data_IF_895433985247
#
_entry.id   IF_895433985247
#
_cell.length_a   1.000
_cell.length_b   1.000
_cell.length_c   1.000
_cell.angle_alpha   90.00
_cell.angle_beta   90.00
_cell.angle_gamma   90.00
#
_symmetry.space_group_name_H-M   'P 1'
#
loop_
_entity.id
_entity.type
_entity.pdbx_description
1 polymer ?
#
# COMPACT_ATOMS: atom_id res chain seq x y z
N UNK A 1 11.08 6.10 2.77
CA UNK A 1 9.58 6.25 2.19
C UNK A 1 8.62 5.03 2.21
N UNK A 2 7.61 4.74 1.93
CA UNK A 2 6.80 3.54 1.67
C UNK A 2 6.00 4.12 0.55
N UNK A 3 6.09 3.12 -0.57
CA UNK A 3 4.80 2.66 -1.61
C UNK A 3 3.67 1.63 -0.71
N UNK A 4 2.68 2.11 -0.59
CA UNK A 4 1.55 0.88 -0.49
C UNK A 4 0.79 0.09 -1.74
N UNK A 5 1.04 -0.91 -2.30
CA UNK A 5 0.29 -1.62 -3.57
C UNK A 5 -1.21 -2.31 -3.56
N UNK A 6 -2.07 -2.09 -3.72
CA UNK A 6 -3.32 -2.07 -3.72
C UNK A 6 -4.02 -2.79 -4.65
N UNK A 7 -5.21 -3.64 -4.51
CA UNK A 7 -5.72 -4.60 -5.71
C UNK A 7 -4.50 -5.90 -6.42
N UNK A 8 -4.08 -6.92 -5.64
CA UNK A 8 -3.46 -7.86 -5.78
C UNK A 8 -3.85 -9.02 -5.92
N UNK A 9 -4.58 -9.47 -6.31
CA UNK A 9 -5.62 -10.70 -6.04
C UNK A 9 -5.07 -12.16 -6.26
N UNK A 10 -3.95 -12.17 -6.54
CA UNK A 10 -3.71 -13.46 -6.44
C UNK A 10 -1.95 -13.35 -5.81
N UNK A 11 -1.31 -14.18 -5.47
CA UNK A 11 0.38 -14.49 -4.93
C UNK A 11 1.33 -14.37 -6.30
N UNK A 12 0.86 -14.64 -7.41
CA UNK A 12 1.91 -14.06 -8.75
C UNK A 12 1.50 -12.91 -8.99
N UNK A 13 0.49 -12.43 -8.80
CA UNK A 13 0.15 -10.48 -8.87
C UNK A 13 0.88 -9.90 -7.70
N UNK A 14 0.92 -10.68 -6.47
CA UNK A 14 1.86 -9.71 -5.39
C UNK A 14 3.57 -9.89 -5.66
N UNK A 15 4.02 -10.70 -6.55
CA UNK A 15 5.37 -11.12 -6.91
C UNK A 15 5.17 -10.03 -8.31
N UNK A 16 4.92 -9.96 -9.18
CA UNK A 16 4.68 -9.25 -10.35
C UNK A 16 4.69 -7.65 -9.75
N UNK A 17 3.56 -7.46 -9.05
CA UNK A 17 3.27 -5.74 -8.84
C UNK A 17 4.64 -5.28 -7.71
N UNK A 18 5.28 -6.63 -6.84
CA UNK A 18 6.55 -5.78 -6.06
C UNK A 18 7.57 -6.14 -7.51
N UNK A 19 8.21 -6.98 -8.88
CA UNK A 19 8.95 -6.99 -9.23
C UNK A 19 8.62 -5.67 -10.26
N UNK A 20 7.85 -4.67 -10.71
CA UNK A 20 7.74 -3.79 -11.19
C UNK A 20 7.84 -2.71 -10.70
N UNK A 21 7.57 -2.29 -9.03
CA UNK A 21 7.52 -1.06 -8.19
C UNK A 21 8.66 -1.31 -7.83
N UNK A 22 9.58 -2.11 -7.53
CA UNK A 22 11.21 -2.68 -7.55
C UNK A 22 11.77 -1.75 -8.49
N UNK A 23 11.24 -1.74 -9.45
CA UNK A 23 12.32 -1.28 -10.60
C UNK A 23 11.57 -0.02 -10.94
N UNK A 24 10.86 0.21 -10.96
CA UNK A 24 10.14 1.92 -11.22
C UNK A 24 10.94 2.78 -9.66
N UNK A 25 11.01 2.21 -8.80
CA UNK A 25 11.71 3.17 -7.33
C UNK A 25 13.30 2.86 -7.57
N UNK A 26 13.75 1.71 -8.16
CA UNK A 26 15.22 2.17 -8.29
C UNK A 26 15.23 3.45 -9.88
N UNK A 27 14.65 3.52 -10.49
CA UNK A 27 15.11 3.84 -11.77
C UNK A 27 14.40 5.62 -11.39
N UNK A 28 13.77 6.12 -10.22
CA UNK A 28 13.39 7.27 -9.43
C UNK A 28 14.30 7.63 -8.85
N UNK A 29 15.08 6.67 -8.16
CA UNK A 29 16.29 6.76 -7.07
C UNK A 29 17.62 7.49 -8.13
N UNK A 30 17.78 6.27 -8.68
CA UNK A 30 18.93 6.33 -9.87
C UNK A 30 19.06 7.89 -10.96
N UNK A 31 17.95 8.50 -10.85
CA UNK A 31 17.68 10.09 -11.41
C UNK A 31 18.18 11.00 -10.78
N UNK A 32 17.87 10.65 -9.35
CA UNK A 32 18.13 11.39 -8.44
C UNK A 32 17.56 11.61 -7.54
N UNK A 33 15.84 11.45 -7.70
CA UNK A 33 14.87 11.97 -7.38
C UNK A 33 14.56 11.43 -6.01
N UNK A 34 13.74 11.19 -5.56
CA UNK A 34 12.91 11.16 -3.69
C UNK A 34 11.41 9.93 -4.71
N UNK A 35 11.69 9.04 -3.67
CA UNK A 35 10.14 8.30 -3.66
C UNK A 35 9.55 9.32 -2.57
N UNK A 36 7.95 9.00 -2.82
CA UNK A 36 7.48 9.87 -2.18
C UNK A 36 6.61 8.80 -1.23
N UNK A 37 5.76 9.03 -0.29
CA UNK A 37 4.87 7.95 0.73
C UNK A 37 3.60 8.13 -0.46
N UNK A 38 3.30 6.64 -0.86
CA UNK A 38 1.86 6.72 -1.95
C UNK A 38 1.40 5.94 -2.01
N UNK A 39 0.40 5.42 -2.14
CA UNK A 39 -0.64 4.01 -2.95
C UNK A 39 -1.33 3.90 -4.14
N UNK A 40 -0.51 2.97 -4.57
CA UNK A 40 -0.77 2.49 -5.85
C UNK A 40 -1.32 1.45 -6.01
N UNK A 41 -2.22 1.11 -7.33
CA UNK A 41 -2.97 0.22 -7.46
C UNK A 41 -2.34 -0.65 -8.53
N UNK A 42 -2.29 -2.04 -8.78
CA UNK A 42 -1.76 -2.78 -9.49
C UNK A 42 -2.62 -3.01 -10.42
N UNK A 43 -2.02 -3.07 -12.14
CA UNK A 43 -2.77 -3.16 -13.07
C UNK A 43 -2.65 -4.73 -13.63
N UNK A 44 -3.51 -5.20 -13.46
CA UNK A 44 -3.22 -6.40 -14.10
C UNK A 44 -3.20 -7.24 -15.45
N UNK A 45 -4.05 -6.32 -16.40
CA UNK A 45 -4.06 -6.23 -17.56
C UNK A 45 -2.79 -5.69 -18.49
N UNK A 46 -1.86 -4.59 -17.67
CA UNK A 46 -0.86 -4.12 -17.95
C UNK A 46 0.91 -4.79 -17.61
N UNK A 47 0.39 -4.78 -16.20
CA UNK A 47 1.43 -5.68 -15.07
C UNK A 47 1.97 -4.51 -14.22
N UNK A 48 1.85 -3.21 -14.61
CA UNK A 48 1.81 -2.36 -14.11
C UNK A 48 1.38 -1.65 -13.04
N UNK A 49 2.09 -0.83 -12.37
CA UNK A 49 1.65 0.11 -10.57
C UNK A 49 0.63 1.49 -10.72
N UNK A 50 -0.09 2.04 -10.87
CA UNK A 50 -0.72 3.14 -11.13
C UNK A 50 -0.72 4.01 -9.71
N UNK A 51 -0.62 5.52 -9.82
CA UNK A 51 -0.63 6.16 -8.58
C UNK A 51 -2.05 6.08 -8.06
N UNK A 52 -2.58 6.40 -7.58
CA UNK A 52 -3.57 6.63 -6.85
C UNK A 52 -4.09 8.25 -5.89
N UNK A 53 -2.79 8.08 -4.71
CA UNK A 53 -2.86 9.06 -3.82
C UNK A 53 -1.25 9.26 -3.80
N UNK A 54 -0.92 10.16 -3.01
CA UNK A 54 0.42 10.67 -2.47
C UNK A 54 -0.07 11.05 -0.85
N UNK A 55 0.74 10.34 0.13
CA UNK A 55 -0.10 10.77 1.64
C UNK A 55 0.68 11.96 2.11
N UNK A 56 -0.25 12.85 2.38
CA UNK A 56 0.56 14.06 2.73
C UNK A 56 0.74 14.22 4.33
N UNK A 57 0.23 13.00 5.39
CA UNK A 57 0.67 12.48 6.41
C UNK A 57 -0.39 11.20 6.57
N UNK A 58 -0.21 10.90 8.27
CA UNK A 58 -1.31 9.37 8.57
C UNK A 58 -2.92 9.75 8.83
N UNK A 59 -3.35 8.95 8.12
CA UNK A 59 -4.60 8.86 8.56
C UNK A 59 -5.28 8.91 10.02
N UNK A 60 -6.09 10.18 10.31
CA UNK A 60 -6.50 9.92 11.61
C UNK A 60 -8.24 9.21 11.62
N UNK A 61 -8.07 8.17 11.97
CA UNK A 61 -8.76 7.49 12.30
C UNK A 61 -10.06 7.20 13.77
N UNK A 62 -9.19 8.34 14.56
CA UNK A 62 -10.28 8.68 15.78
C UNK A 62 -10.73 7.49 16.21
N UNK A 63 -9.75 6.43 16.90
CA UNK A 63 -10.13 5.03 17.57
C UNK A 63 -10.78 5.52 18.38
N UNK A 64 -12.03 4.94 19.20
CA UNK A 64 -12.25 4.51 20.58
C UNK A 64 -13.08 3.24 20.53
N UNK A 65 -13.08 2.95 21.58
CA UNK A 65 -14.32 1.41 21.73
C UNK A 65 -15.57 1.63 21.31
N UNK A 66 -15.73 0.41 20.42
CA UNK A 66 -16.99 0.39 20.03
C UNK A 66 -18.29 0.24 20.92
N UNK A 67 -19.24 1.64 21.69
CA UNK A 67 -20.11 1.46 22.42
C UNK A 67 -21.12 0.18 23.09
N UNK A 68 -21.15 0.19 21.15
CA UNK A 68 -22.53 -0.56 21.16
C UNK A 68 -22.01 -2.36 21.32
N UNK A 69 -20.98 -2.68 21.43
CA UNK A 69 -20.22 -4.04 21.90
C UNK A 69 -19.78 -4.50 22.93
N UNK A 70 -20.14 -4.87 23.88
CA UNK A 70 -18.87 -5.71 25.14
C UNK A 70 -18.12 -5.79 25.04
N UNK A 71 -16.96 -5.86 26.21
CA UNK A 71 -15.49 -6.40 26.09
C UNK A 71 -15.39 -7.69 26.10
N UNK A 72 -14.78 -8.27 25.01
CA UNK A 72 -14.79 -9.14 24.60
C UNK A 72 -13.85 -10.60 25.66
N UNK A 73 -14.23 -11.09 26.39
CA UNK A 73 -13.53 -11.94 27.28
C UNK A 73 -13.55 -13.46 26.96
N UNK A 74 -12.36 -13.94 26.64
CA UNK A 74 -12.10 -15.28 26.61
C UNK A 74 -11.69 -15.96 27.47
N UNK A 75 -12.45 -17.28 28.04
CA UNK A 75 -11.52 -17.92 29.00
C UNK A 75 -10.58 -18.94 28.49
N UNK A 76 -10.72 -20.11 29.70
CA UNK A 76 -9.60 -20.92 29.44
C UNK A 76 -9.50 -21.87 28.30
#
# INVERSE_FOLDING_TARGET
TKTELKNLNSFNFVRKGLEFEEKRQREIVSSGGRIEQETRRFDEATGTTILMRVKEGSDDYRYFPEPDLLELYIDE
#
